data_IF_529051719296
#
_entry.id   IF_529051719296
#
_cell.length_a   1.000
_cell.length_b   1.000
_cell.length_c   1.000
_cell.angle_alpha   90.00
_cell.angle_beta   90.00
_cell.angle_gamma   90.00
#
_symmetry.space_group_name_H-M   'P 1'
#
loop_
_entity.id
_entity.type
_entity.pdbx_description
1 polymer ?
#
# COMPACT_ATOMS: atom_id res chain seq x y z
N UNK A 1 -3.48 34.97 43.31
CA UNK A 1 -1.94 34.53 43.05
C UNK A 1 -1.90 33.47 44.67
N UNK A 2 -2.76 32.58 44.58
CA UNK A 2 -2.60 31.66 45.70
C UNK A 2 -2.68 29.96 45.72
N UNK A 3 -1.85 29.40 46.30
CA UNK A 3 -1.50 28.39 46.03
C UNK A 3 -2.17 27.56 45.41
N UNK A 4 -1.33 26.05 44.68
CA UNK A 4 -2.22 25.18 44.28
C UNK A 4 -1.63 24.05 45.44
N UNK A 5 -2.77 23.67 46.06
CA UNK A 5 -2.97 22.66 47.07
C UNK A 5 -2.29 21.37 47.04
N UNK A 6 -1.44 21.08 47.13
CA UNK A 6 -0.56 19.71 47.21
C UNK A 6 -0.90 18.64 47.38
N UNK A 7 -1.19 17.70 46.42
CA UNK A 7 -2.15 16.56 46.27
C UNK A 7 -1.02 15.53 47.02
N UNK A 8 -1.18 15.13 48.46
CA UNK A 8 -0.86 14.02 49.27
C UNK A 8 -0.63 12.97 48.26
N UNK A 9 0.63 12.25 48.22
CA UNK A 9 1.32 10.87 47.22
C UNK A 9 0.75 9.65 47.88
N UNK A 10 0.44 9.06 47.11
CA UNK A 10 -0.06 7.82 47.74
C UNK A 10 0.75 6.90 48.53
N UNK A 11 0.78 6.60 49.89
CA UNK A 11 1.73 5.84 50.48
C UNK A 11 1.46 3.98 50.04
N UNK A 12 2.57 3.54 49.12
CA UNK A 12 1.97 2.54 48.90
C UNK A 12 1.36 1.33 49.33
N UNK A 13 0.19 0.94 48.46
CA UNK A 13 -0.64 -0.14 49.18
C UNK A 13 -1.96 0.11 48.73
N UNK A 14 -2.81 0.97 49.01
CA UNK A 14 -4.09 1.26 48.95
C UNK A 14 -4.63 0.57 47.76
N UNK A 15 -4.96 -0.19 47.31
CA UNK A 15 -5.71 -0.77 45.64
C UNK A 15 -6.78 0.50 45.71
N UNK A 16 -7.05 0.88 44.92
CA UNK A 16 -8.00 1.29 44.30
C UNK A 16 -9.35 0.41 44.65
N UNK A 17 -10.12 1.41 45.12
CA UNK A 17 -11.17 0.28 45.80
C UNK A 17 -11.80 0.15 44.68
N UNK A 18 -13.05 -1.19 44.32
CA UNK A 18 -13.20 -1.27 43.29
C UNK A 18 -14.42 -0.48 42.55
N UNK A 19 -14.98 0.55 43.66
CA UNK A 19 -15.65 1.82 43.33
C UNK A 19 -15.00 2.84 42.71
N UNK A 20 -13.87 2.96 42.72
CA UNK A 20 -12.97 3.97 42.52
C UNK A 20 -12.40 3.68 40.98
N UNK A 21 -12.51 2.43 40.86
CA UNK A 21 -12.28 1.46 39.35
C UNK A 21 -12.80 1.89 38.85
N UNK A 22 -14.78 1.38 39.19
CA UNK A 22 -15.45 1.52 38.37
C UNK A 22 -15.88 3.14 37.89
N UNK A 23 -15.87 4.01 38.79
CA UNK A 23 -15.69 5.36 38.30
C UNK A 23 -14.94 5.90 37.75
N UNK A 24 -13.48 5.32 37.61
CA UNK A 24 -12.67 5.86 36.59
C UNK A 24 -13.03 5.13 35.21
N UNK A 25 -13.29 3.88 35.25
CA UNK A 25 -14.11 3.73 33.57
C UNK A 25 -15.07 3.67 33.05
N UNK A 26 -15.98 5.11 34.17
CA UNK A 26 -16.68 5.25 33.88
C UNK A 26 -18.50 4.65 34.22
N UNK A 27 -18.32 3.12 34.57
CA UNK A 27 -19.13 2.22 34.58
C UNK A 27 -19.70 2.58 36.24
N UNK A 28 -20.70 1.83 36.48
CA UNK A 28 -21.42 1.43 37.88
C UNK A 28 -20.46 0.43 38.46
N UNK A 29 -21.15 0.35 39.81
CA UNK A 29 -20.37 -1.22 40.47
C UNK A 29 -20.92 -2.05 40.40
N UNK A 30 -21.80 -2.49 40.06
CA UNK A 30 -22.73 -3.56 39.55
C UNK A 30 -22.14 -4.33 37.98
N UNK A 31 -21.86 -3.15 36.69
CA UNK A 31 -21.37 -3.34 36.11
C UNK A 31 -20.05 -3.55 36.10
N UNK A 32 -19.02 -3.36 36.53
CA UNK A 32 -17.85 -3.17 37.19
C UNK A 32 -17.72 -4.95 37.63
N UNK A 33 -18.83 -5.34 38.86
CA UNK A 33 -18.61 -6.64 39.47
C UNK A 33 -19.08 -7.51 38.18
N UNK A 34 -19.65 -7.19 37.05
CA UNK A 34 -20.44 -8.71 36.05
C UNK A 34 -18.88 -8.36 35.15
N UNK A 35 -18.46 -7.57 35.24
CA UNK A 35 -17.26 -7.44 34.28
C UNK A 35 -16.08 -8.79 34.55
N UNK A 36 -15.64 -8.19 36.15
CA UNK A 36 -14.92 -9.30 36.32
C UNK A 36 -15.00 -10.78 36.52
N UNK A 37 -16.68 -11.10 36.96
CA UNK A 37 -17.49 -11.81 36.89
C UNK A 37 -17.18 -12.48 35.60
N UNK A 38 -16.93 -11.82 33.76
CA UNK A 38 -16.82 -12.27 32.92
C UNK A 38 -15.50 -12.85 32.47
N UNK A 39 -14.53 -12.30 33.30
CA UNK A 39 -12.97 -12.46 33.09
C UNK A 39 -12.74 -14.15 34.17
N UNK A 40 -13.47 -14.28 35.09
CA UNK A 40 -13.28 -15.24 35.67
C UNK A 40 -13.79 -16.72 35.37
N UNK A 41 -14.65 -16.70 34.26
CA UNK A 41 -15.30 -17.58 34.00
C UNK A 41 -14.33 -18.56 33.15
N UNK A 42 -14.04 -19.74 33.71
CA UNK A 42 -13.74 -21.06 32.97
C UNK A 42 -14.12 -21.05 31.47
N UNK A 43 -13.65 -21.03 30.79
CA UNK A 43 -13.46 -21.11 29.25
C UNK A 43 -13.71 -22.81 29.19
N UNK A 44 -14.83 -23.34 28.96
CA UNK A 44 -15.11 -24.39 28.84
C UNK A 44 -15.34 -24.50 27.22
N UNK A 45 -13.98 -24.80 27.04
CA UNK A 45 -13.34 -24.99 25.14
C UNK A 45 -14.23 -26.76 25.21
N UNK A 46 -15.33 -26.36 24.31
CA UNK A 46 -16.15 -27.29 23.63
C UNK A 46 -16.82 -26.95 22.59
N UNK A 47 -15.30 -27.54 21.69
CA UNK A 47 -15.41 -28.18 19.98
C UNK A 47 -15.34 -29.40 20.34
N UNK A 48 -17.00 -30.15 20.38
CA UNK A 48 -17.53 -31.40 19.45
C UNK A 48 -16.43 -32.66 19.79
N UNK A 49 -17.24 -33.12 20.61
CA UNK A 49 -17.28 -34.79 20.96
C UNK A 49 -18.04 -35.60 19.38
N UNK A 50 -17.93 -36.49 19.42
CA UNK A 50 -18.43 -37.43 18.30
C UNK A 50 -18.99 -38.71 19.01
N UNK A 51 -19.84 -39.06 19.93
CA UNK A 51 -20.51 -40.03 19.97
C UNK A 51 -21.71 -39.86 21.15
N UNK A 52 -22.64 -39.75 20.64
CA UNK A 52 -24.22 -40.34 20.55
C UNK A 52 -24.52 -40.30 21.93
N UNK A 53 -25.43 -39.81 22.67
CA UNK A 53 -26.66 -39.46 23.24
C UNK A 53 -27.90 -38.30 23.43
N UNK A 54 -29.12 -38.59 23.69
CA UNK A 54 -29.61 -37.29 23.74
C UNK A 54 -30.54 -36.67 24.82
N UNK A 55 -30.69 -35.23 24.64
CA UNK A 55 -32.02 -34.97 24.91
C UNK A 55 -32.14 -33.28 25.08
N UNK A 56 -33.38 -33.50 24.67
CA UNK A 56 -34.76 -31.77 24.71
C UNK A 56 -34.27 -30.50 23.60
N UNK A 57 -34.93 -30.52 22.82
CA UNK A 57 -35.45 -29.39 22.22
C UNK A 57 -35.82 -28.21 22.98
N UNK A 58 -34.82 -26.98 22.79
CA UNK A 58 -35.31 -25.49 23.57
C UNK A 58 -35.11 -24.69 22.39
N UNK A 59 -35.73 -23.37 22.45
CA UNK A 59 -35.84 -22.52 21.10
C UNK A 59 -34.96 -21.91 20.70
N UNK A 60 -34.63 -22.30 19.28
CA UNK A 60 -33.69 -20.82 18.88
C UNK A 60 -34.15 -19.45 19.11
N UNK A 61 -34.10 -18.71 19.76
CA UNK A 61 -33.70 -17.23 20.30
C UNK A 61 -32.14 -17.25 19.11
N UNK A 62 -33.01 -15.98 18.02
CA UNK A 62 -31.99 -15.46 17.17
C UNK A 62 -31.31 -14.67 18.10
N UNK A 63 -29.95 -14.89 18.64
CA UNK A 63 -29.00 -14.01 19.06
C UNK A 63 -28.33 -12.55 18.38
N UNK A 64 -28.95 -11.19 18.38
CA UNK A 64 -28.46 -9.88 17.89
C UNK A 64 -26.68 -10.26 17.66
N UNK A 65 -26.27 -10.11 16.16
CA UNK A 65 -24.71 -10.29 16.33
C UNK A 65 -24.28 -9.17 17.05
N UNK A 66 -23.30 -9.46 18.14
CA UNK A 66 -22.29 -8.51 18.67
C UNK A 66 -21.90 -7.90 17.62
N UNK A 67 -21.62 -6.54 18.43
CA UNK A 67 -20.70 -5.47 17.18
C UNK A 67 -19.20 -5.56 17.17
N UNK A 68 -18.43 -6.02 16.10
CA UNK A 68 -17.11 -6.79 16.16
C UNK A 68 -15.99 -5.55 16.91
N UNK A 69 -15.39 -5.57 17.84
CA UNK A 69 -14.42 -4.81 18.18
C UNK A 69 -13.43 -3.88 17.15
N UNK A 70 -13.91 -2.35 17.30
CA UNK A 70 -12.77 -1.53 16.49
C UNK A 70 -11.22 -1.93 16.42
N UNK A 71 -11.03 -2.17 15.46
CA UNK A 71 -9.18 -2.14 14.56
C UNK A 71 -8.72 -1.45 15.06
N UNK A 72 -7.87 -1.30 15.56
CA UNK A 72 -6.97 0.05 15.75
C UNK A 72 -6.70 0.16 14.66
N UNK A 73 -6.50 1.72 14.42
CA UNK A 73 -6.15 2.64 13.58
C UNK A 73 -4.86 2.21 12.81
N UNK A 74 -3.82 1.85 12.94
CA UNK A 74 -2.62 1.27 12.10
C UNK A 74 -2.97 1.06 10.80
N UNK A 75 -4.29 0.54 10.68
CA UNK A 75 -4.33 0.43 8.70
C UNK A 75 -4.50 1.35 8.29
N UNK A 76 -5.22 2.81 8.79
CA UNK A 76 -5.86 3.93 8.28
C UNK A 76 -4.29 4.55 6.92
N UNK A 77 -3.35 4.20 7.68
CA UNK A 77 -2.10 5.24 7.24
C UNK A 77 -1.64 4.60 5.92
N UNK A 78 -1.49 3.30 6.42
CA UNK A 78 -0.71 2.11 5.25
C UNK A 78 -2.23 2.10 3.71
N UNK A 79 -3.43 2.15 3.96
CA UNK A 79 -3.97 2.11 2.97
C UNK A 79 -4.04 3.56 2.04
N UNK A 80 -3.83 4.69 3.51
CA UNK A 80 -3.66 6.22 2.38
C UNK A 80 -2.20 6.43 1.52
N UNK A 81 -1.64 5.79 2.06
CA UNK A 81 -0.43 6.06 1.46
C UNK A 81 -0.41 5.05 0.08
N UNK A 82 -0.78 3.59 0.04
CA UNK A 82 -0.93 3.01 -0.78
C UNK A 82 -1.98 3.73 -2.09
N UNK A 83 -3.23 4.22 -1.50
CA UNK A 83 -4.02 5.07 -2.53
C UNK A 83 -3.02 6.19 -3.23
N UNK A 84 -2.64 6.65 -2.50
CA UNK A 84 -2.25 8.26 -2.91
C UNK A 84 -0.61 7.49 -4.08
N UNK A 85 0.19 6.68 -3.91
CA UNK A 85 0.95 5.88 -4.62
C UNK A 85 0.28 5.33 -5.73
N UNK A 86 -0.63 5.14 -6.16
CA UNK A 86 -1.09 4.17 -7.15
C UNK A 86 -2.19 5.54 -8.03
N UNK A 87 -2.76 6.32 -7.45
CA UNK A 87 -3.50 7.28 -8.00
C UNK A 87 -2.09 8.93 -8.72
N UNK A 88 -1.05 8.10 -8.14
CA UNK A 88 0.26 9.18 -8.23
C UNK A 88 0.89 8.32 -9.71
N UNK A 89 1.20 6.78 -9.02
CA UNK A 89 1.60 5.94 -10.28
C UNK A 89 0.80 6.05 -11.78
N UNK A 90 -0.45 6.16 -11.50
CA UNK A 90 -1.84 5.97 -12.80
C UNK A 90 -1.71 7.44 -13.53
N UNK A 91 -1.15 8.29 -12.80
CA UNK A 91 -1.22 9.69 -13.24
C UNK A 91 -0.06 10.00 -14.25
N UNK A 92 1.25 9.14 -13.46
CA UNK A 92 2.45 9.56 -13.99
C UNK A 92 2.01 8.42 -15.57
N UNK A 93 1.51 7.16 -15.19
CA UNK A 93 1.81 6.45 -16.85
C UNK A 93 0.56 7.08 -17.72
N UNK A 94 -0.44 7.78 -16.96
CA UNK A 94 -1.26 8.40 -18.54
C UNK A 94 -0.87 10.00 -18.71
N UNK A 95 0.33 10.25 -18.08
CA UNK A 95 0.91 11.45 -18.71
C UNK A 95 1.99 11.39 -19.60
N UNK A 96 2.66 10.47 -19.19
CA UNK A 96 4.16 9.87 -20.04
C UNK A 96 3.34 9.24 -21.85
N UNK A 97 1.68 8.54 -21.91
CA UNK A 97 1.53 8.31 -23.26
C UNK A 97 2.20 9.19 -24.19
N UNK A 98 1.76 10.28 -24.18
CA UNK A 98 1.88 11.57 -25.58
C UNK A 98 3.22 11.45 -25.51
N UNK A 99 4.42 11.15 -24.58
CA UNK A 99 5.67 11.12 -24.91
C UNK A 99 6.20 10.21 -25.32
N UNK A 100 5.99 8.96 -24.84
CA UNK A 100 6.12 7.85 -25.16
C UNK A 100 5.69 7.57 -27.14
N UNK A 101 4.41 8.29 -27.42
CA UNK A 101 3.69 8.08 -28.88
C UNK A 101 4.70 9.03 -29.51
N UNK A 102 5.33 10.40 -28.85
CA UNK A 102 6.46 11.18 -29.93
C UNK A 102 7.65 11.14 -29.55
N UNK A 103 7.79 9.43 -29.34
CA UNK A 103 9.39 9.04 -28.85
C UNK A 103 10.30 9.70 -30.05
N UNK A 104 9.52 9.21 -31.28
CA UNK A 104 11.17 9.94 -32.67
C UNK A 104 11.01 11.20 -32.73
N UNK A 105 9.81 12.30 -31.97
CA UNK A 105 10.18 13.70 -32.33
C UNK A 105 11.05 14.27 -31.00
N UNK A 106 10.87 13.58 -29.81
CA UNK A 106 11.76 13.74 -28.83
C UNK A 106 12.96 13.68 -28.78
N UNK A 107 13.27 12.43 -29.84
CA UNK A 107 14.51 12.10 -30.31
C UNK A 107 15.04 13.29 -30.84
N UNK A 108 14.51 13.30 -32.22
CA UNK A 108 15.05 14.04 -33.24
C UNK A 108 15.47 15.73 -32.19
N UNK A 109 14.30 16.32 -31.63
CA UNK A 109 14.45 17.53 -30.79
C UNK A 109 16.25 17.26 -30.00
N UNK A 110 16.35 16.28 -29.38
CA UNK A 110 17.33 16.02 -28.21
C UNK A 110 18.80 15.64 -29.05
N UNK A 111 18.94 15.01 -30.17
CA UNK A 111 19.73 14.88 -31.34
C UNK A 111 19.86 16.19 -31.99
N UNK A 112 19.36 17.18 -32.61
CA UNK A 112 19.59 18.50 -32.99
C UNK A 112 20.22 19.86 -31.68
N UNK A 113 19.78 19.14 -30.53
CA UNK A 113 20.56 20.12 -29.09
C UNK A 113 21.30 19.58 -29.15
N UNK A 114 22.13 18.45 -29.62
CA UNK A 114 23.25 17.72 -29.23
C UNK A 114 24.17 18.09 -30.57
N UNK A 115 23.85 18.41 -31.00
CA UNK A 115 24.64 19.00 -32.84
C UNK A 115 24.65 17.75 -33.55
N UNK A 116 23.73 16.66 -33.36
CA UNK A 116 24.62 14.80 -33.66
C UNK A 116 23.03 15.71 -35.40
N UNK A 117 23.81 14.76 -36.06
CA UNK A 117 22.85 14.47 -37.57
C UNK A 117 21.55 14.39 -37.07
N UNK A 118 20.24 14.22 -37.90
CA UNK A 118 19.35 13.98 -37.63
C UNK A 118 18.90 12.52 -37.22
N UNK A 119 18.24 12.58 -36.41
CA UNK A 119 17.26 11.00 -35.92
C UNK A 119 16.43 10.33 -37.44
N UNK A 120 17.11 9.62 -37.70
CA UNK A 120 16.03 8.43 -38.80
C UNK A 120 15.10 7.43 -38.50
N UNK A 121 15.26 6.72 -37.32
CA UNK A 121 14.77 5.57 -36.99
C UNK A 121 13.48 5.82 -36.21
N UNK A 122 12.37 6.81 -37.04
CA UNK A 122 11.18 6.91 -36.70
C UNK A 122 9.98 5.94 -36.52
N UNK A 123 9.95 4.76 -37.25
CA UNK A 123 9.27 3.87 -37.28
C UNK A 123 9.99 2.68 -35.69
N UNK A 124 11.16 2.66 -35.76
CA UNK A 124 11.57 1.89 -34.81
C UNK A 124 11.42 2.75 -33.73
N UNK A 125 11.45 4.29 -33.48
CA UNK A 125 11.21 4.54 -31.78
C UNK A 125 9.22 4.53 -31.93
N UNK A 126 8.70 4.90 -33.33
CA UNK A 126 6.84 4.48 -32.97
C UNK A 126 6.60 3.06 -32.18
N UNK A 127 7.39 1.99 -32.64
CA UNK A 127 7.28 0.65 -32.18
C UNK A 127 7.89 0.89 -30.53
N UNK A 128 9.18 1.22 -30.63
CA UNK A 128 9.58 0.64 -29.11
C UNK A 128 8.53 2.12 -27.76
N UNK A 129 7.69 2.98 -28.50
CA UNK A 129 6.78 3.60 -27.90
C UNK A 129 5.83 3.10 -27.58
N UNK A 130 5.24 2.56 -28.19
CA UNK A 130 4.26 1.42 -28.49
C UNK A 130 4.49 0.39 -27.34
N UNK A 131 5.62 -0.26 -27.74
CA UNK A 131 5.88 -1.33 -26.55
C UNK A 131 5.91 -0.67 -24.97
N UNK A 132 6.46 0.22 -24.79
CA UNK A 132 6.30 0.59 -23.89
C UNK A 132 5.28 1.35 -23.11
N UNK A 133 4.53 1.75 -23.86
CA UNK A 133 2.89 1.90 -22.98
C UNK A 133 2.17 0.84 -22.80
N UNK A 134 2.64 -0.46 -23.69
CA UNK A 134 1.63 -1.50 -23.78
C UNK A 134 2.57 -2.08 -22.09
N UNK A 135 3.76 -2.17 -21.69
CA UNK A 135 4.59 -2.79 -20.68
C UNK A 135 3.86 -1.94 -19.43
N UNK A 136 4.01 -0.95 -19.77
CA UNK A 136 3.81 0.46 -18.65
C UNK A 136 1.99 0.08 -17.98
N UNK A 137 0.97 -0.39 -18.97
CA UNK A 137 -0.59 -0.50 -18.55
C UNK A 137 -0.42 -2.12 -17.88
N UNK A 138 0.45 -3.15 -18.51
CA UNK A 138 0.48 -4.21 -18.18
C UNK A 138 1.10 -4.36 -16.29
N UNK A 139 2.46 -3.24 -16.21
CA UNK A 139 2.90 -3.25 -15.18
C UNK A 139 2.33 -2.56 -14.21
N UNK A 140 1.08 -1.47 -14.68
CA UNK A 140 0.34 -1.02 -13.52
C UNK A 140 -0.60 -1.82 -13.42
N UNK A 141 -1.72 -2.56 -13.92
CA UNK A 141 -2.35 -3.37 -13.53
C UNK A 141 -1.94 -4.48 -12.87
N UNK A 142 -0.71 -4.98 -12.91
CA UNK A 142 -0.21 -6.27 -12.21
C UNK A 142 0.33 -5.18 -10.51
N UNK A 143 0.41 -4.17 -10.64
CA UNK A 143 1.08 -3.21 -8.95
C UNK A 143 -0.38 -3.56 -8.92
N UNK A 144 -1.90 -2.67 -9.35
CA UNK A 144 -2.88 -2.81 -8.89
C UNK A 144 -3.33 -3.88 -8.10
N UNK A 145 -3.55 -4.89 -8.52
CA UNK A 145 -3.71 -6.04 -8.63
C UNK A 145 -2.77 -7.06 -7.49
N UNK A 146 -1.57 -6.47 -7.45
CA UNK A 146 -0.82 -7.08 -6.22
C UNK A 146 -0.95 -6.31 -5.06
N UNK A 147 -1.12 -4.91 -5.31
CA UNK A 147 -1.47 -3.67 -3.99
C UNK A 147 -3.32 -4.56 -3.37
N UNK A 148 -3.75 -4.49 -4.02
CA UNK A 148 -5.45 -5.16 -4.13
C UNK A 148 -5.84 -6.50 -3.25
N UNK A 149 -4.27 -7.36 -3.45
CA UNK A 149 -4.24 -8.89 -3.08
C UNK A 149 -3.74 -8.78 -1.37
N UNK A 150 -2.43 -7.86 -1.45
CA UNK A 150 -2.15 -7.86 -0.43
C UNK A 150 -2.71 -6.93 0.79
N UNK A 151 -3.30 -6.13 0.69
CA UNK A 151 -4.66 -5.43 1.23
C UNK A 151 -5.57 -6.09 2.01
N UNK A 152 -5.71 -6.91 0.84
CA UNK A 152 -6.59 -8.62 1.24
C UNK A 152 -6.65 -9.34 2.14
N UNK A 153 -4.74 -9.33 2.50
CA UNK A 153 -4.46 -10.29 3.17
C UNK A 153 -3.87 -9.84 4.52
N UNK A 154 -4.06 -8.51 4.82
CA UNK A 154 -4.36 -7.46 6.07
C UNK A 154 -2.57 -7.05 6.19
N UNK A 155 -1.88 -7.57 5.05
CA UNK A 155 0.28 -7.04 4.72
C UNK A 155 0.15 -5.55 4.59
N UNK A 156 1.24 -4.88 4.63
CA UNK A 156 1.77 -3.41 4.40
C UNK A 156 1.77 -3.41 2.92
N UNK A 157 1.48 -2.55 2.08
CA UNK A 157 1.31 -2.80 0.30
C UNK A 157 1.79 -1.67 0.07
N UNK A 158 2.03 -0.41 0.67
CA UNK A 158 3.09 0.53 0.77
C UNK A 158 4.18 0.62 -0.71
N UNK A 159 4.77 -0.55 0.03
CA UNK A 159 6.21 -0.77 -1.02
C UNK A 159 5.90 -1.27 -2.27
N UNK A 160 5.15 -1.65 -2.81
CA UNK A 160 4.60 -2.50 -3.71
C UNK A 160 4.51 -1.54 -5.08
N UNK A 161 3.66 -0.69 -4.65
CA UNK A 161 3.59 0.65 -5.57
C UNK A 161 5.24 1.29 -6.00
N UNK A 162 5.72 1.28 -4.70
CA UNK A 162 7.06 1.62 -5.31
C UNK A 162 7.91 1.55 -5.75
N UNK A 163 8.15 -0.26 -5.71
CA UNK A 163 9.05 -1.06 -6.54
C UNK A 163 8.77 -1.31 -8.20
N UNK A 164 7.08 -1.21 -7.99
CA UNK A 164 6.40 -0.92 -9.41
C UNK A 164 7.10 -0.06 -10.15
N UNK A 165 7.51 1.27 -9.55
CA UNK A 165 7.19 3.00 -10.06
C UNK A 165 8.75 2.93 -10.27
N UNK A 166 9.62 2.05 -9.49
CA UNK A 166 10.89 2.11 -10.35
C UNK A 166 11.47 1.14 -11.20
N UNK A 167 10.51 0.11 -11.29
CA UNK A 167 10.89 -1.09 -12.08
C UNK A 167 10.18 -0.28 -13.54
N UNK A 168 8.81 0.71 -14.03
CA UNK A 168 8.52 1.49 -14.83
C UNK A 168 9.52 2.18 -15.63
N UNK A 169 10.14 3.48 -14.43
CA UNK A 169 10.41 4.23 -15.11
C UNK A 169 12.56 3.38 -16.06
N UNK A 170 12.99 2.31 -14.98
CA UNK A 170 13.72 1.75 -15.61
C UNK A 170 13.43 0.81 -17.02
N UNK A 171 12.58 0.38 -17.10
CA UNK A 171 11.59 0.04 -18.59
C UNK A 171 11.86 0.88 -19.33
N UNK A 172 10.98 2.03 -19.03
CA UNK A 172 10.85 3.41 -19.77
C UNK A 172 12.55 3.79 -20.70
N UNK A 173 13.50 3.97 -19.39
CA UNK A 173 14.63 4.61 -19.69
C UNK A 173 15.57 3.50 -21.20
N UNK A 174 15.47 1.77 -20.42
CA UNK A 174 16.15 1.04 -21.55
C UNK A 174 15.66 1.02 -22.88
N UNK A 175 14.27 1.53 -22.96
CA UNK A 175 13.43 1.44 -24.44
C UNK A 175 13.89 2.82 -24.75
N UNK A 176 14.12 3.96 -24.33
CA UNK A 176 14.47 5.07 -24.75
C UNK A 176 16.25 4.49 -25.45
N UNK A 177 16.92 3.74 -24.89
CA UNK A 177 17.99 3.53 -25.04
C UNK A 177 18.38 2.92 -26.42
N UNK A 178 17.39 1.73 -26.14
CA UNK A 178 17.35 0.93 -27.28
C UNK A 178 17.05 1.62 -28.92
N UNK A 179 16.12 2.71 -28.46
CA UNK A 179 15.41 3.42 -29.83
C UNK A 179 16.64 4.46 -30.18
N UNK A 180 17.62 4.52 -29.56
CA UNK A 180 19.44 5.57 -29.69
C UNK A 180 20.06 4.67 -30.30
N UNK A 181 19.77 3.46 -29.58
CA UNK A 181 20.75 2.44 -30.26
C UNK A 181 20.80 1.92 -32.02
N UNK A 182 19.24 1.61 -32.08
CA UNK A 182 19.33 1.17 -33.38
C UNK A 182 18.89 2.52 -34.06
N UNK A 183 19.51 3.72 -34.21
CA UNK A 183 19.65 4.63 -34.89
C UNK A 183 21.11 4.99 -35.86
N UNK A 184 21.07 4.88 -36.92
CA UNK A 184 22.51 4.67 -37.80
C UNK A 184 22.84 5.89 -38.13
N UNK A 185 22.43 6.95 -36.79
CA UNK A 185 22.74 8.52 -36.60
C UNK A 185 23.77 8.37 -35.63
N UNK A 186 22.94 7.73 -34.52
CA UNK A 186 23.85 7.43 -33.78
C UNK A 186 25.11 6.58 -33.77
N UNK A 187 24.79 5.98 -34.55
CA UNK A 187 26.17 4.60 -34.77
C UNK A 187 27.40 5.59 -35.12
N UNK A 188 27.12 6.39 -36.41
CA UNK A 188 28.19 7.08 -37.26
C UNK A 188 28.80 8.16 -36.55
N UNK A 189 28.63 8.59 -35.26
CA UNK A 189 28.66 9.62 -34.06
C UNK A 189 29.64 8.85 -33.23
N UNK A 190 29.48 7.60 -32.65
CA UNK A 190 29.99 6.80 -31.78
C UNK A 190 31.76 5.90 -32.38
N UNK A 191 31.32 5.83 -34.16
CA UNK A 191 32.53 5.69 -35.03
C UNK A 191 33.55 7.00 -35.31
N UNK A 192 32.79 8.20 -35.16
CA UNK A 192 33.47 9.21 -35.22
C UNK A 192 34.91 9.73 -33.95
N UNK A 193 33.66 9.74 -32.82
CA UNK A 193 34.51 9.70 -31.54
C UNK A 193 35.47 8.72 -31.57
N UNK A 194 35.15 7.79 -31.34
CA UNK A 194 36.48 6.48 -31.24
C UNK A 194 37.39 6.28 -32.15
N UNK A 195 37.40 7.11 -33.47
CA UNK A 195 38.55 7.61 -34.22
C UNK A 195 39.44 8.40 -33.91
N UNK A 196 38.41 9.30 -32.52
CA UNK A 196 39.68 10.36 -32.58
C UNK A 196 40.04 10.31 -30.89
N UNK A 197 40.27 9.21 -30.65
CA UNK A 197 40.72 8.69 -28.87
C UNK A 197 41.76 7.96 -28.92
#
# INVERSE_FOLDING_TARGET
MTAAADRPRPEYGEYATPEQVAKARGMTLEEYERHLASLTRPRVEEQATDATAPAATAPAVERPAAPAPAASDKGAGNRMATTMLLVFGLACTLLSIPSLLGLGDGLATAFGAQGLDAYTSFTAARAFGIIAIIAQLLLWVLTLWLSVAAVRRGRASWWIPLVAGVLAVLLVSALWLAAIIVDPAFMRYVESVSLQA
#
